data_IF_867047610285
#
_entry.id   IF_867047610285
#
_cell.length_a   1.000
_cell.length_b   1.000
_cell.length_c   1.000
_cell.angle_alpha   90.00
_cell.angle_beta   90.00
_cell.angle_gamma   90.00
#
_symmetry.space_group_name_H-M   'P 1'
#
loop_
_entity.id
_entity.type
_entity.pdbx_description
1 polymer ?
#
# COMPACT_ATOMS: atom_id res chain seq x y z
N UNK A 1 -8.61 2.02 -14.76
CA UNK A 1 -8.18 0.82 -14.07
C UNK A 1 -6.80 0.59 -13.21
N UNK A 2 -6.14 1.89 -13.70
CA UNK A 2 -4.76 2.27 -13.34
C UNK A 2 -4.56 3.38 -12.33
N UNK A 3 -3.64 2.95 -11.36
CA UNK A 3 -3.28 3.98 -9.97
C UNK A 3 -1.97 4.17 -9.97
N UNK A 4 -1.32 5.34 -10.02
CA UNK A 4 -0.36 5.96 -10.02
C UNK A 4 0.75 5.44 -11.48
N UNK A 5 0.09 5.00 -12.39
CA UNK A 5 0.99 4.55 -13.60
C UNK A 5 1.16 2.95 -13.50
N UNK A 6 0.48 2.47 -12.79
CA UNK A 6 0.65 1.12 -12.61
C UNK A 6 -1.03 0.43 -12.48
N UNK A 7 -1.41 -0.90 -13.04
CA UNK A 7 -2.44 -1.52 -13.68
C UNK A 7 -2.71 -2.34 -12.17
N UNK A 8 -1.54 -3.08 -12.04
CA UNK A 8 -1.57 -3.84 -10.50
C UNK A 8 -1.73 -2.70 -9.20
N UNK A 9 -1.20 -1.65 -9.34
CA UNK A 9 -1.77 -0.65 -8.03
C UNK A 9 -3.41 -0.27 -8.09
N UNK A 10 -3.99 -0.12 -9.45
CA UNK A 10 -5.22 -0.16 -9.14
C UNK A 10 -6.01 -1.39 -8.81
N UNK A 11 -5.72 -2.31 -9.67
CA UNK A 11 -6.68 -3.69 -9.00
C UNK A 11 -6.34 -3.63 -7.28
N UNK A 12 -5.12 -3.20 -6.82
CA UNK A 12 -5.16 -3.18 -4.92
C UNK A 12 -5.53 -2.50 -4.91
N UNK A 13 -5.63 -1.04 -5.10
CA UNK A 13 -6.31 0.30 -4.57
C UNK A 13 -8.09 -0.08 -5.10
N UNK A 14 -8.61 -0.50 -5.79
CA UNK A 14 -10.21 -0.28 -6.25
C UNK A 14 -10.93 -2.08 -5.77
N UNK A 15 -10.62 -3.16 -5.91
CA UNK A 15 -10.85 -4.54 -5.58
C UNK A 15 -11.05 -4.77 -4.07
N UNK A 16 -10.13 -4.49 -3.20
CA UNK A 16 -10.13 -4.69 -1.92
C UNK A 16 -11.35 -4.05 -1.03
N UNK A 17 -12.02 -2.64 -1.67
CA UNK A 17 -12.11 -1.30 -1.44
C UNK A 17 -13.95 -1.64 -2.12
N UNK A 18 -13.73 -2.11 -3.07
CA UNK A 18 -15.41 -2.33 -3.78
C UNK A 18 -15.84 -3.35 -3.06
N UNK A 19 -15.19 -5.08 -3.12
CA UNK A 19 -15.72 -6.44 -2.23
C UNK A 19 -16.10 -5.65 -0.95
N UNK A 20 -15.29 -4.92 -0.31
CA UNK A 20 -15.56 -4.26 1.25
C UNK A 20 -17.36 -3.61 1.24
N UNK A 21 -17.38 -2.78 0.53
CA UNK A 21 -18.46 -2.13 0.43
C UNK A 21 -19.36 -2.60 -0.76
N UNK A 22 -19.36 -3.74 -1.17
CA UNK A 22 -20.05 -4.43 -1.82
C UNK A 22 -21.09 -5.44 -0.41
N UNK A 23 -20.07 -6.65 0.36
CA UNK A 23 -20.36 -6.97 1.05
C UNK A 23 -21.23 -6.20 2.54
N UNK A 24 -20.74 -5.02 2.68
CA UNK A 24 -21.17 -4.25 3.99
C UNK A 24 -22.72 -3.32 3.41
N UNK A 25 -23.62 -3.72 1.86
CA UNK A 25 -24.21 -2.91 1.61
C UNK A 25 -24.34 -1.69 1.22
N UNK A 26 -22.49 -0.93 1.31
CA UNK A 26 -22.81 0.34 1.09
C UNK A 26 -23.16 1.24 -0.35
N UNK A 27 -23.47 1.98 -0.45
CA UNK A 27 -23.99 2.91 -1.62
C UNK A 27 -23.19 2.61 -2.69
N UNK A 28 -23.30 3.19 -3.88
CA UNK A 28 -22.45 3.44 -5.33
C UNK A 28 -21.70 4.84 -5.21
N UNK A 29 -22.54 5.67 -4.16
CA UNK A 29 -21.82 6.93 -3.94
C UNK A 29 -20.38 7.03 -2.76
N UNK A 30 -21.00 5.90 -1.54
CA UNK A 30 -20.33 5.92 -0.65
C UNK A 30 -18.90 4.75 -1.30
N UNK A 31 -19.20 3.92 -2.03
CA UNK A 31 -18.05 2.72 -2.62
C UNK A 31 -17.56 4.06 -3.68
N UNK A 32 -17.93 4.95 -4.04
CA UNK A 32 -16.77 5.80 -5.40
C UNK A 32 -16.04 6.75 -4.71
N UNK A 33 -16.39 7.04 -3.42
CA UNK A 33 -15.74 8.22 -2.44
C UNK A 33 -14.58 7.57 -1.74
N UNK A 34 -15.00 6.17 -1.30
CA UNK A 34 -14.10 5.58 -0.73
C UNK A 34 -12.72 4.62 -1.93
N UNK A 35 -13.08 4.48 -2.94
CA UNK A 35 -12.49 4.25 -4.07
C UNK A 35 -11.20 5.49 -4.51
N UNK A 36 -11.63 6.55 -4.82
CA UNK A 36 -10.82 7.87 -4.84
C UNK A 36 -10.05 8.05 -4.06
N UNK A 37 -10.85 8.09 -2.14
CA UNK A 37 -9.80 7.94 -1.00
C UNK A 37 -8.46 7.08 -1.53
N UNK A 38 -8.62 5.99 -1.79
CA UNK A 38 -7.53 5.03 -1.86
C UNK A 38 -7.04 5.87 -2.94
N UNK A 39 -6.91 5.56 -4.14
CA UNK A 39 -6.27 6.62 -4.60
C UNK A 39 -5.44 7.56 -4.37
N UNK A 40 -6.11 8.13 -3.83
CA UNK A 40 -5.39 9.84 -3.26
C UNK A 40 -4.19 9.20 -2.35
N UNK A 41 -4.52 8.22 -1.66
CA UNK A 41 -3.22 7.44 -0.23
C UNK A 41 -2.55 6.99 -1.23
N UNK A 42 -3.19 6.50 -2.43
CA UNK A 42 -2.08 5.92 -3.03
C UNK A 42 -0.71 6.53 -3.83
N UNK A 43 -1.99 7.63 -4.66
CA UNK A 43 -0.93 8.82 -5.06
C UNK A 43 0.07 9.44 -4.18
N UNK A 44 -0.28 9.95 -2.56
CA UNK A 44 0.45 10.56 -1.95
C UNK A 44 1.48 9.65 -1.43
N UNK A 45 2.20 8.35 -1.16
CA UNK A 45 3.00 7.57 -1.40
C UNK A 45 3.47 7.61 -2.30
N UNK A 46 3.38 7.14 -3.38
CA UNK A 46 4.10 7.06 -4.67
C UNK A 46 4.45 8.55 -5.12
N UNK A 47 3.92 9.65 -4.80
CA UNK A 47 4.62 10.62 -5.43
C UNK A 47 6.03 10.95 -4.35
N UNK A 48 5.94 10.36 -3.42
CA UNK A 48 7.44 10.44 -2.44
C UNK A 48 8.55 9.55 -2.51
N UNK A 49 7.58 8.58 -2.99
CA UNK A 49 8.72 6.83 -3.02
C UNK A 49 9.54 6.80 -4.52
N UNK A 50 8.95 8.07 -5.83
CA UNK A 50 9.55 8.69 -6.77
C UNK A 50 9.64 7.44 -8.05
N UNK A 51 9.24 7.27 -8.78
CA UNK A 51 9.07 6.62 -9.82
C UNK A 51 9.54 4.99 -10.48
N UNK A 52 10.43 4.89 -9.78
CA UNK A 52 11.50 3.68 -9.94
C UNK A 52 11.42 3.31 -8.19
N UNK A 53 11.33 2.45 -7.71
CA UNK A 53 10.97 2.29 -6.18
C UNK A 53 11.33 0.31 -5.95
N UNK A 54 12.49 0.30 -5.42
CA UNK A 54 12.84 -1.24 -5.01
C UNK A 54 12.10 -1.52 -4.52
N UNK A 55 10.94 -1.39 -3.73
CA UNK A 55 9.88 -1.55 -2.65
C UNK A 55 8.46 -2.04 -3.56
N UNK A 56 7.71 -2.94 -3.57
CA UNK A 56 6.20 -2.84 -4.50
C UNK A 56 5.21 -2.02 -4.10
N UNK A 57 5.40 -1.04 -5.03
CA UNK A 57 4.44 -0.20 -5.01
C UNK A 57 3.15 -0.85 -4.96
N UNK A 58 2.41 -2.10 -5.23
CA UNK A 58 1.24 -2.82 -5.12
C UNK A 58 0.83 -3.13 -3.70
N UNK A 59 1.76 -3.25 -3.16
CA UNK A 59 1.81 -3.79 -2.03
C UNK A 59 1.73 -2.92 -0.91
N UNK A 60 2.33 -1.87 -0.69
CA UNK A 60 3.09 -1.01 0.16
C UNK A 60 2.48 0.03 -0.15
N UNK A 61 2.18 0.72 -0.93
CA UNK A 61 1.51 2.09 -1.80
C UNK A 61 0.10 1.68 -1.75
N UNK A 62 -0.51 0.76 -2.81
CA UNK A 62 -1.68 0.57 -3.15
C UNK A 62 -2.29 -0.36 -1.94
N UNK A 63 -1.62 -1.42 -0.98
CA UNK A 63 -2.31 -1.86 -0.30
C UNK A 63 -2.57 -0.86 0.79
N UNK A 64 -1.18 0.02 1.58
CA UNK A 64 -2.04 1.20 2.54
C UNK A 64 -2.95 2.12 1.85
N UNK A 65 -2.87 2.46 0.41
CA UNK A 65 -4.11 2.93 -0.42
C UNK A 65 -5.09 2.34 -0.06
N UNK A 66 -5.48 1.13 -0.35
CA UNK A 66 -6.86 -0.07 0.15
C UNK A 66 -7.10 -0.22 1.54
N UNK A 67 -6.38 0.14 2.48
CA UNK A 67 -6.29 0.28 3.78
C UNK A 67 -6.98 1.33 4.20
N UNK A 68 -6.45 2.50 3.48
CA UNK A 68 -6.96 3.72 3.64
C UNK A 68 -8.26 3.85 3.55
N UNK A 69 -8.77 3.49 1.84
CA UNK A 69 -10.00 3.34 1.54
C UNK A 69 -11.13 2.68 1.99
N UNK A 70 -10.74 1.38 2.70
CA UNK A 70 -11.75 0.17 3.55
C UNK A 70 -12.19 0.93 4.83
N UNK A 71 -10.68 1.57 5.81
CA UNK A 71 -11.15 2.34 6.41
C UNK A 71 -12.08 3.37 6.43
N UNK A 72 -12.07 4.22 5.81
CA UNK A 72 -12.92 5.37 5.65
C UNK A 72 -13.96 5.55 5.10
N UNK A 73 -14.61 3.87 3.98
CA UNK A 73 -15.72 3.43 3.90
C UNK A 73 -16.46 3.11 5.38
N UNK A 74 -15.89 2.57 6.23
CA UNK A 74 -16.37 1.74 7.21
C UNK A 74 -16.53 3.00 8.07
N UNK A 75 -15.67 4.35 8.01
CA UNK A 75 -15.84 4.70 9.92
C UNK A 75 -16.23 6.69 9.20
N UNK A 76 -15.86 6.93 8.10
CA UNK A 76 -15.84 8.53 7.52
C UNK A 76 -14.90 9.12 8.21
N UNK A 77 -13.79 8.47 8.77
CA UNK A 77 -12.91 8.94 9.69
C UNK A 77 -11.55 9.14 8.75
N UNK A 78 -10.87 10.50 8.36
CA UNK A 78 -9.94 10.29 7.48
C UNK A 78 -8.54 10.09 8.74
N UNK A 79 -8.56 9.91 9.99
CA UNK A 79 -7.32 9.86 11.02
C UNK A 79 -7.03 8.33 11.02
N UNK A 80 -8.67 8.17 11.12
CA UNK A 80 -8.22 6.11 11.26
C UNK A 80 -8.13 5.86 9.69
N UNK A 81 -8.15 6.30 8.44
CA UNK A 81 -7.82 5.74 7.35
C UNK A 81 -6.41 6.00 7.47
N UNK A 82 -5.48 6.87 7.75
CA UNK A 82 -4.03 7.09 8.21
C UNK A 82 -3.52 5.54 9.22
N UNK A 83 -4.11 6.10 10.38
CA UNK A 83 -3.56 4.94 11.14
C UNK A 83 -3.45 3.51 10.04
N UNK A 84 -4.76 3.34 9.52
CA UNK A 84 -4.81 1.75 8.83
C UNK A 84 -3.76 1.83 7.74
N UNK A 85 -3.08 3.21 7.12
CA UNK A 85 -2.18 3.21 6.50
C UNK A 85 -0.67 2.94 7.12
N UNK A 86 -0.41 3.40 8.31
CA UNK A 86 1.10 3.12 8.88
C UNK A 86 1.15 1.55 9.33
N UNK A 87 0.16 1.28 9.42
CA UNK A 87 -0.38 -0.33 10.01
C UNK A 87 0.12 -1.08 8.79
N UNK A 88 0.32 -0.70 7.44
CA UNK A 88 0.23 -1.87 6.43
C UNK A 88 2.01 -0.76 6.34
N UNK A 89 1.95 0.03 6.06
CA UNK A 89 3.43 0.45 5.77
C UNK A 89 4.21 -0.09 6.67
N UNK A 90 3.91 -0.49 7.90
CA UNK A 90 5.20 -1.14 8.92
C UNK A 90 4.95 -2.20 9.05
N UNK A 91 4.37 -3.14 8.38
CA UNK A 91 4.40 -4.09 7.81
C UNK A 91 4.78 -4.57 6.72
N UNK A 92 4.79 -4.35 5.52
CA UNK A 92 5.06 -4.46 4.27
C UNK A 92 6.21 -3.48 3.50
N UNK A 93 7.25 -2.62 4.55
CA UNK A 93 7.87 -1.54 3.42
C UNK A 93 9.15 -2.35 2.96
N UNK A 94 9.55 -4.21 3.52
CA UNK A 94 10.56 -4.57 3.04
C UNK A 94 10.06 -5.49 1.77
N UNK A 95 9.28 -5.13 1.24
CA UNK A 95 8.49 -5.91 0.00
C UNK A 95 9.05 -5.60 -0.59
N UNK A 96 9.82 -6.56 -1.59
CA UNK A 96 10.55 -6.39 -3.13
C UNK A 96 9.82 -5.81 -3.87
N UNK A 97 10.52 -4.70 -4.86
CA UNK A 97 9.65 -4.90 -6.25
C UNK A 97 10.58 -5.29 -7.41
N UNK A 98 10.34 -7.29 -8.10
CA UNK A 98 11.14 -7.46 -8.71
C UNK A 98 10.41 -7.91 -10.18
N UNK A 99 9.47 -6.93 -10.47
CA UNK A 99 8.57 -6.88 -11.68
C UNK A 99 7.23 -7.74 -12.28
N UNK A 100 6.92 -7.45 -12.96
CA UNK A 100 5.50 -7.82 -13.34
C UNK A 100 5.54 -9.03 -13.73
N UNK A 101 5.17 -10.48 -12.60
CA UNK A 101 5.13 -11.83 -13.37
C UNK A 101 3.97 -12.36 -12.55
N UNK A 102 4.34 -13.78 -12.39
CA UNK A 102 2.61 -14.69 -11.58
C UNK A 102 2.99 -14.12 -10.18
N UNK A 103 3.89 -14.30 -9.53
CA UNK A 103 4.39 -13.96 -8.03
C UNK A 103 3.92 -12.27 -7.87
N UNK A 104 3.95 -11.57 -8.90
CA UNK A 104 2.93 -9.75 -8.47
C UNK A 104 1.49 -10.09 -8.33
N UNK A 105 1.34 -11.42 -8.40
CA UNK A 105 -0.41 -11.22 -8.27
C UNK A 105 -0.62 -11.84 -6.78
N UNK A 106 0.54 -12.71 -6.68
CA UNK A 106 0.42 -12.73 -5.14
C UNK A 106 0.93 -11.97 -4.10
N UNK A 107 1.44 -10.43 -4.84
CA UNK A 107 2.03 -10.10 -3.63
C UNK A 107 0.53 -8.92 -3.67
N UNK A 108 0.13 -8.51 -5.03
CA UNK A 108 -1.66 -8.20 -4.76
C UNK A 108 -2.54 -8.64 -3.99
N UNK A 109 -2.67 -10.23 -4.25
CA UNK A 109 -3.23 -10.40 -2.65
C UNK A 109 -2.90 -10.81 -1.32
N UNK A 110 -1.56 -10.53 -1.71
CA UNK A 110 -1.05 -9.92 0.55
C UNK A 110 -1.70 -8.52 0.52
N UNK A 111 -1.22 -7.26 -0.36
CA UNK A 111 -1.92 -6.16 0.04
C UNK A 111 -3.35 -6.48 0.32
N UNK A 112 -4.11 -6.88 -0.69
CA UNK A 112 -4.88 -7.05 -0.36
C UNK A 112 -5.80 -7.32 0.68
N UNK A 113 -5.08 -8.66 1.17
CA UNK A 113 -5.39 -9.01 2.92
C UNK A 113 -4.88 -8.58 4.00
N UNK A 114 -3.72 -7.88 3.67
CA UNK A 114 -3.07 -6.74 5.00
C UNK A 114 -3.86 -5.69 4.75
N UNK A 115 -4.54 -5.27 4.04
CA UNK A 115 -5.14 -3.60 3.76
C UNK A 115 -6.68 -4.01 4.32
N UNK A 116 -7.21 -5.33 4.59
CA UNK A 116 -8.36 -5.18 5.45
C UNK A 116 -8.57 -5.62 6.83
N UNK A 117 -7.07 -6.32 7.25
CA UNK A 117 -6.63 -6.37 8.71
C UNK A 117 -6.41 -5.18 9.49
N UNK A 118 -5.38 -4.82 8.57
CA UNK A 118 -5.23 -2.58 8.91
C UNK A 118 -6.38 -2.22 9.58
N UNK A 119 -7.27 -2.36 8.23
CA UNK A 119 -8.68 -1.33 8.75
C UNK A 119 -9.35 -2.07 9.66
N UNK A 120 -9.52 -3.42 9.89
CA UNK A 120 -10.39 -3.92 11.22
C UNK A 120 -9.39 -3.89 12.44
N UNK A 121 -8.37 -3.83 12.40
CA UNK A 121 -7.04 -3.73 13.74
C UNK A 121 -7.89 -2.15 14.01
N UNK A 122 -7.52 -0.78 12.98
CA UNK A 122 -7.75 0.14 13.37
C UNK A 122 -9.18 0.53 13.67
N UNK A 123 -10.37 -0.53 13.30
CA UNK A 123 -11.87 0.03 13.62
C UNK A 123 -12.07 -0.64 14.99
N UNK A 124 -11.08 -1.78 15.52
CA UNK A 124 -11.34 -2.11 16.63
C UNK A 124 -10.41 -1.41 17.42
N UNK A 125 -9.88 -0.12 17.57
CA UNK A 125 -9.10 0.89 18.54
C UNK A 125 -7.64 0.85 18.44
N UNK A 126 -7.01 0.32 17.57
CA UNK A 126 -5.39 -0.31 17.88
C UNK A 126 -4.85 0.60 16.88
N UNK A 127 -3.88 1.29 16.81
CA UNK A 127 -3.04 1.65 16.33
C UNK A 127 -1.57 1.51 16.55
N UNK A 128 -0.48 1.08 15.68
CA UNK A 128 1.00 0.81 15.99
C UNK A 128 0.84 1.88 17.03
N UNK A 129 2.19 2.04 17.80
CA UNK A 129 2.72 3.07 18.40
C UNK A 129 4.01 3.33 17.44
N UNK A 130 4.38 4.78 17.81
CA UNK A 130 6.08 4.56 16.80
C UNK A 130 7.27 3.61 16.90
N UNK A 131 7.80 2.87 16.21
CA UNK A 131 8.58 1.91 16.53
C UNK A 131 9.64 1.90 14.84
N UNK A 132 10.38 1.72 14.75
CA UNK A 132 11.36 0.94 13.75
C UNK A 132 11.23 1.85 12.52
N UNK A 133 10.15 2.01 11.68
CA UNK A 133 10.08 2.72 10.10
C UNK A 133 8.73 3.48 11.13
N UNK A 134 7.87 2.75 11.86
CA UNK A 134 6.71 3.91 12.06
C UNK A 134 7.30 5.08 12.88
N UNK A 135 6.58 6.13 12.48
CA UNK A 135 6.74 7.47 12.94
C UNK A 135 5.53 7.95 13.64
N UNK A 136 5.43 8.96 14.23
CA UNK A 136 4.34 9.32 15.17
C UNK A 136 2.94 10.20 14.19
N UNK A 137 3.65 10.51 12.56
CA UNK A 137 2.83 10.07 11.72
C UNK A 137 3.03 9.60 10.57
N UNK A 138 1.34 9.70 9.78
CA UNK A 138 1.80 9.46 8.22
C UNK A 138 3.17 9.75 7.40
N UNK A 139 3.13 11.10 7.72
CA UNK A 139 4.47 11.81 6.57
C UNK A 139 5.56 11.35 7.26
N UNK A 140 5.84 11.23 8.62
CA UNK A 140 6.71 10.72 9.08
C UNK A 140 7.02 9.19 8.68
N UNK A 141 6.35 8.43 8.73
CA UNK A 141 6.41 6.81 8.33
C UNK A 141 6.72 7.02 7.24
N UNK A 142 5.98 8.03 6.08
CA UNK A 142 6.68 7.80 4.79
C UNK A 142 7.81 8.05 4.63
N UNK A 143 8.18 9.25 5.19
CA UNK A 143 9.81 9.83 4.86
C UNK A 143 10.52 9.02 5.47
N UNK A 144 10.44 7.84 6.67
CA UNK A 144 11.16 6.83 7.09
C UNK A 144 11.38 5.79 6.17
N UNK A 145 10.56 5.61 5.49
CA UNK A 145 9.94 4.44 4.64
C UNK A 145 11.48 4.79 3.05
N UNK A 146 10.89 6.40 2.69
CA UNK A 146 12.04 6.22 1.94
C UNK A 146 12.67 6.84 2.07
N UNK A 147 13.23 7.32 3.46
CA UNK A 147 14.87 6.91 3.74
C UNK A 147 15.51 5.38 3.66
N UNK A 148 14.66 4.68 4.04
CA UNK A 148 15.20 2.95 4.11
C UNK A 148 15.21 2.40 2.60
N UNK A 149 14.14 2.89 1.84
CA UNK A 149 14.30 2.92 0.20
C UNK A 149 14.95 2.97 -0.14
N UNK A 150 15.73 4.31 -0.20
CA UNK A 150 16.65 5.02 -1.08
C UNK A 150 18.22 4.84 -0.24
N UNK A 151 18.29 5.09 0.87
CA UNK A 151 19.40 4.73 1.31
C UNK A 151 20.08 2.84 1.54
N UNK A 152 19.31 2.57 2.55
CA UNK A 152 18.95 1.08 2.49
C UNK A 152 19.04 0.07 1.35
N UNK A 153 18.27 0.68 0.30
CA UNK A 153 17.97 -0.17 -1.02
C UNK A 153 18.56 0.27 -1.82
N UNK A 154 19.74 1.03 -1.97
CA UNK A 154 20.37 1.84 -3.18
C UNK A 154 20.71 0.59 -4.44
N UNK A 155 21.12 -0.39 -3.82
CA UNK A 155 21.57 -1.58 -4.94
C UNK A 155 21.06 -2.17 -5.26
N UNK A 156 19.63 -2.56 -4.79
CA UNK A 156 18.91 -3.90 -5.03
C UNK A 156 18.67 -4.25 -6.36
N UNK A 157 17.96 -3.14 -7.12
CA UNK A 157 18.13 -3.01 -8.76
C UNK A 157 19.10 -3.19 -9.61
N UNK A 158 20.12 -3.28 -8.62
CA UNK A 158 21.72 -3.92 -9.89
C UNK A 158 21.40 -5.56 -9.13
N UNK A 159 21.18 -5.32 -8.24
CA UNK A 159 21.43 -7.27 -7.38
C UNK A 159 20.27 -8.01 -7.90
N UNK A 160 19.07 -7.31 -8.80
CA UNK A 160 18.16 -8.05 -9.46
C UNK A 160 18.80 -8.46 -10.45
N UNK A 161 19.12 -6.76 -11.51
CA UNK A 161 19.81 -7.59 -12.49
C UNK A 161 20.64 -8.64 -12.29
N UNK A 162 21.52 -8.62 -11.64
CA UNK A 162 22.65 -9.73 -11.52
C UNK A 162 21.97 -11.02 -11.28
N UNK A 163 21.01 -11.10 -10.83
CA UNK A 163 20.54 -12.56 -10.30
C UNK A 163 20.13 -12.54 -11.66
N UNK A 164 19.05 -12.03 -12.89
CA UNK A 164 18.47 -12.20 -14.12
C UNK A 164 19.66 -12.68 -15.20
N UNK A 165 20.25 -11.86 -15.22
CA UNK A 165 21.81 -11.96 -15.99
C UNK A 165 22.06 -13.43 -16.20
N UNK A 166 22.67 -13.76 -14.80
CA UNK A 166 23.00 -15.19 -14.51
C UNK A 166 22.50 -16.50 -14.76
N UNK A 167 20.97 -16.28 -15.39
CA UNK A 167 20.03 -17.46 -16.01
C UNK A 167 19.98 -17.33 -17.58
N UNK A 168 20.75 -16.31 -17.89
CA UNK A 168 21.00 -16.53 -19.32
C UNK A 168 22.69 -16.56 -19.62
N UNK A 169 23.33 -16.90 -18.94
CA UNK A 169 24.58 -16.72 -19.06
C UNK A 169 24.90 -19.11 -18.93
#
# INVERSE_FOLDING_TARGET
MSSAGSGNHGVTAILPVAVCAQHHGKSREETARAVAFSHLATSYIKSRTGRLTPTCGCTVAAGAGAAAGITYLMTGDPEKAAQAMIVVLGNLVGMVCDGAKYTCALKVGTGALEAYHAALLVMNGHSPDPQGVVGETIEQTVNNLVEVSEKGMGNLDKAIIDVINRRFA
#
